data_IF_072057620874
#
_entry.id   IF_072057620874
#
_cell.length_a   1.000
_cell.length_b   1.000
_cell.length_c   1.000
_cell.angle_alpha   90.00
_cell.angle_beta   90.00
_cell.angle_gamma   90.00
#
_symmetry.space_group_name_H-M   'P 1'
#
loop_
_entity.id
_entity.type
_entity.pdbx_description
1 polymer ?
#
# COMPACT_ATOMS: atom_id res chain seq x y z
N UNK A 1 31.41 46.15 -39.26
CA UNK A 1 30.05 46.43 -37.93
C UNK A 1 29.33 44.79 -37.74
N UNK A 2 30.11 44.76 -36.29
CA UNK A 2 29.37 43.21 -36.00
C UNK A 2 27.97 43.59 -35.54
N UNK A 3 26.88 43.45 -35.96
CA UNK A 3 25.56 42.84 -35.21
C UNK A 3 25.58 41.44 -34.65
N UNK A 4 25.40 42.00 -33.26
CA UNK A 4 24.66 40.54 -32.14
C UNK A 4 24.09 39.32 -32.58
N UNK A 5 24.65 38.82 -31.71
CA UNK A 5 23.75 37.20 -32.33
C UNK A 5 22.90 37.29 -31.13
N UNK A 6 21.64 36.71 -30.53
CA UNK A 6 20.51 37.12 -29.79
C UNK A 6 20.71 35.79 -29.54
N UNK A 7 21.30 35.36 -28.21
CA UNK A 7 21.16 33.93 -27.08
C UNK A 7 19.44 33.97 -26.71
N UNK A 8 19.29 33.55 -27.93
CA UNK A 8 17.86 32.73 -26.82
C UNK A 8 17.84 31.57 -25.57
N UNK A 9 18.36 32.14 -24.67
CA UNK A 9 18.24 31.45 -23.45
C UNK A 9 16.65 30.95 -23.02
N UNK A 10 16.42 29.93 -23.52
CA UNK A 10 14.73 28.84 -23.19
C UNK A 10 15.71 28.19 -21.98
N UNK A 11 14.77 29.20 -20.79
CA UNK A 11 15.15 28.91 -19.37
C UNK A 11 14.36 27.42 -19.46
N UNK A 12 15.34 26.48 -18.42
CA UNK A 12 15.15 25.39 -18.12
C UNK A 12 14.48 25.27 -17.12
N UNK A 13 13.02 25.65 -17.15
CA UNK A 13 11.87 25.25 -16.08
C UNK A 13 11.85 23.70 -15.84
N UNK A 14 13.12 23.85 -14.86
CA UNK A 14 12.88 22.43 -13.46
C UNK A 14 10.96 22.60 -13.09
N UNK A 15 10.57 21.95 -13.78
CA UNK A 15 9.03 22.06 -12.89
C UNK A 15 9.73 20.63 -11.40
N UNK A 16 9.52 21.60 -10.35
CA UNK A 16 10.19 20.57 -8.92
C UNK A 16 8.79 20.19 -9.00
N UNK A 17 7.93 19.64 -9.94
CA UNK A 17 6.32 18.65 -8.96
C UNK A 17 7.00 18.67 -7.73
N UNK A 18 6.18 19.29 -6.83
CA UNK A 18 6.38 17.96 -5.54
C UNK A 18 4.71 17.14 -5.84
N UNK A 19 5.11 16.46 -5.53
CA UNK A 19 3.95 15.08 -5.74
C UNK A 19 3.33 14.99 -4.60
N UNK A 20 1.97 15.15 -4.95
CA UNK A 20 0.77 15.45 -3.93
C UNK A 20 1.12 13.99 -3.09
N UNK A 21 1.52 13.88 -2.16
CA UNK A 21 1.34 12.39 -1.32
C UNK A 21 0.10 12.04 -1.13
N UNK A 22 -0.26 11.20 -1.07
CA UNK A 22 -1.87 10.68 -0.56
C UNK A 22 -1.16 10.14 1.01
N UNK A 23 -2.16 10.68 1.66
CA UNK A 23 -1.85 9.81 3.22
C UNK A 23 -2.93 8.52 2.92
N UNK A 24 -2.62 8.21 4.34
CA UNK A 24 -3.12 6.65 4.65
C UNK A 24 -4.06 7.26 5.40
N UNK A 25 -5.44 6.84 5.34
CA UNK A 25 -6.46 7.97 5.92
C UNK A 25 -6.72 6.69 7.27
N UNK A 26 -6.73 5.90 7.01
CA UNK A 26 -7.19 4.35 8.04
C UNK A 26 -6.65 3.34 7.15
N UNK A 27 -6.75 2.36 8.56
CA UNK A 27 -6.93 0.91 7.84
C UNK A 27 -8.03 -0.10 8.38
N UNK A 28 -8.55 -0.89 7.23
CA UNK A 28 -9.32 -1.56 7.61
C UNK A 28 -9.39 -3.29 7.23
N UNK A 29 -9.80 -4.20 8.18
CA UNK A 29 -9.56 -5.73 7.95
C UNK A 29 -10.84 -6.64 8.07
N UNK A 30 -10.34 -7.43 6.77
CA UNK A 30 -12.02 -8.36 6.63
C UNK A 30 -11.43 -9.87 6.72
N UNK A 31 -11.72 -10.39 7.48
CA UNK A 31 -11.35 -12.09 7.92
C UNK A 31 -12.27 -12.90 6.77
N UNK A 32 -11.37 -13.85 5.69
CA UNK A 32 -12.60 -14.42 4.75
C UNK A 32 -13.01 -15.36 5.15
N UNK A 33 -12.67 -15.75 6.09
CA UNK A 33 -13.30 -17.34 6.81
C UNK A 33 -12.52 -18.73 6.72
N UNK A 34 -11.40 -18.10 5.89
CA UNK A 34 -10.74 -19.36 5.40
C UNK A 34 -9.07 -19.65 6.02
N UNK A 35 -8.87 -18.60 6.89
CA UNK A 35 -7.53 -18.74 7.64
C UNK A 35 -6.48 -17.72 6.63
N UNK A 36 -7.43 -16.85 6.22
CA UNK A 36 -6.81 -15.66 5.50
C UNK A 36 -8.08 -14.38 6.22
N UNK A 37 -6.87 -13.17 5.87
CA UNK A 37 -7.64 -11.51 5.86
C UNK A 37 -7.02 -10.67 5.21
N UNK A 38 -8.10 -9.72 4.45
CA UNK A 38 -7.15 -8.61 3.56
C UNK A 38 -7.17 -7.88 4.56
N UNK A 39 -6.35 -6.72 3.88
CA UNK A 39 -6.46 -5.29 4.77
C UNK A 39 -6.25 -4.35 3.71
N UNK A 40 -7.15 -3.21 4.03
CA UNK A 40 -7.76 -1.99 3.52
C UNK A 40 -6.83 -0.92 4.12
N UNK A 41 -6.22 -0.15 3.16
CA UNK A 41 -5.78 1.02 3.40
C UNK A 41 -6.64 2.14 2.45
N UNK A 42 -7.13 3.43 3.39
CA UNK A 42 -8.00 4.19 3.11
C UNK A 42 -7.15 5.23 2.46
N UNK A 43 -7.53 5.67 2.01
CA UNK A 43 -6.47 7.07 1.11
C UNK A 43 -7.65 8.19 0.72
N UNK A 44 -7.15 9.27 0.51
CA UNK A 44 -7.43 10.50 0.01
C UNK A 44 -6.99 10.63 -1.86
N UNK A 45 -7.28 11.35 -2.42
CA UNK A 45 -7.44 12.21 -3.90
C UNK A 45 -8.11 11.00 -4.85
N UNK A 46 -9.66 10.98 -4.48
CA UNK A 46 -10.36 10.44 -5.62
C UNK A 46 -10.34 9.33 -6.90
N UNK A 47 -11.20 9.23 -7.41
CA UNK A 47 -11.36 7.62 -7.40
C UNK A 47 -10.28 7.19 -8.14
N UNK A 48 -9.68 5.69 -7.57
CA UNK A 48 -8.68 4.93 -8.78
C UNK A 48 -9.08 4.38 -9.72
N UNK A 49 -7.87 4.46 -10.89
CA UNK A 49 -8.42 3.51 -12.26
C UNK A 49 -7.72 2.49 -12.38
N UNK A 50 -7.17 1.91 -11.41
CA UNK A 50 -5.76 1.32 -11.27
C UNK A 50 -5.25 1.07 -10.03
N UNK A 51 -4.06 -0.46 -10.17
CA UNK A 51 -3.41 -0.23 -9.08
C UNK A 51 -2.39 0.32 -9.24
N UNK A 52 -1.95 1.66 -8.37
CA UNK A 52 -1.04 2.50 -8.40
C UNK A 52 0.24 1.86 -8.67
N UNK A 53 1.52 1.79 -9.41
CA UNK A 53 2.70 1.59 -9.55
C UNK A 53 3.37 2.15 -8.43
N UNK A 54 2.86 3.47 -7.84
CA UNK A 54 3.60 4.25 -6.83
C UNK A 54 3.39 3.59 -5.23
N UNK A 55 2.24 2.65 -5.35
CA UNK A 55 1.62 2.36 -3.85
C UNK A 55 3.44 1.42 -2.96
N UNK A 56 3.45 1.94 -2.12
CA UNK A 56 4.67 1.35 -1.06
C UNK A 56 4.14 -0.01 -0.49
N UNK A 57 2.99 -0.18 -0.09
CA UNK A 57 2.11 -1.37 0.46
C UNK A 57 2.30 -0.48 1.86
N UNK A 58 1.67 -1.93 2.61
CA UNK A 58 1.99 -2.12 4.58
C UNK A 58 2.80 -2.59 4.96
N UNK A 59 3.92 -2.47 5.87
CA UNK A 59 4.45 -3.19 6.41
C UNK A 59 4.14 -3.32 7.86
N UNK A 60 3.78 -4.56 8.30
CA UNK A 60 3.46 -5.63 9.36
C UNK A 60 4.31 -6.14 10.23
N UNK A 61 4.03 -5.83 11.45
CA UNK A 61 4.77 -6.19 12.55
C UNK A 61 4.43 -6.38 14.20
N UNK A 62 5.51 -6.51 15.04
CA UNK A 62 5.07 -6.52 16.54
C UNK A 62 5.52 -5.18 16.86
N UNK A 63 5.09 -4.66 17.63
CA UNK A 63 5.14 -3.82 18.12
C UNK A 63 5.56 -3.35 19.77
N UNK A 64 6.94 -2.71 19.63
CA UNK A 64 7.60 -2.52 20.47
C UNK A 64 7.30 -1.34 21.67
N UNK A 65 6.49 -1.69 22.30
CA UNK A 65 6.08 -0.66 23.39
C UNK A 65 7.54 0.06 24.22
N UNK A 66 8.61 -0.77 24.29
CA UNK A 66 9.59 0.07 24.82
C UNK A 66 10.06 0.68 23.87
N UNK A 67 10.47 1.55 22.70
CA UNK A 67 10.59 2.51 21.56
C UNK A 67 9.82 3.15 20.89
N UNK A 68 10.30 4.58 20.34
CA UNK A 68 8.90 4.75 20.10
C UNK A 68 8.41 4.77 18.79
N UNK A 69 7.75 5.68 18.43
CA UNK A 69 6.95 5.29 17.00
C UNK A 69 7.38 5.56 15.63
N UNK A 70 8.57 6.72 15.86
CA UNK A 70 9.38 6.81 15.15
C UNK A 70 11.20 6.07 15.42
N UNK A 71 11.25 5.12 16.39
CA UNK A 71 12.38 4.68 16.47
C UNK A 71 12.06 2.72 16.65
N UNK A 72 10.70 2.60 16.11
CA UNK A 72 10.29 1.52 15.48
C UNK A 72 11.37 0.55 14.15
N UNK A 73 11.50 -0.49 14.10
CA UNK A 73 12.76 -1.26 13.37
C UNK A 73 11.48 -1.46 12.48
N UNK A 74 10.85 -0.71 11.45
CA UNK A 74 9.70 -0.99 10.41
C UNK A 74 10.32 -1.64 9.49
N UNK A 75 11.98 -1.15 8.88
CA UNK A 75 12.71 -1.99 7.88
C UNK A 75 12.38 -4.24 8.36
N UNK A 76 12.27 -4.54 9.42
CA UNK A 76 12.23 -6.15 9.31
C UNK A 76 10.92 -6.59 9.24
N UNK A 77 9.55 -5.42 9.57
CA UNK A 77 8.54 -5.95 9.63
C UNK A 77 8.08 -6.50 8.20
N UNK A 78 7.03 -7.19 7.67
CA UNK A 78 6.89 -7.80 6.92
C UNK A 78 6.04 -7.25 5.78
N UNK A 79 6.29 -6.80 4.65
CA UNK A 79 5.61 -6.10 3.60
C UNK A 79 4.60 -7.27 2.88
N UNK A 80 3.49 -6.26 2.87
CA UNK A 80 2.23 -6.36 1.65
C UNK A 80 2.09 -5.58 1.08
N UNK A 81 2.00 -5.88 -0.21
CA UNK A 81 1.88 -4.62 -1.42
C UNK A 81 -0.03 -4.66 -2.01
N UNK A 82 -0.27 -3.42 -1.53
CA UNK A 82 -1.27 -3.28 -2.50
C UNK A 82 -2.03 -3.76 -3.97
N UNK A 83 -2.74 -4.09 -4.20
CA UNK A 83 -2.74 -5.40 -5.62
C UNK A 83 -4.73 -4.77 -6.04
N UNK A 84 -5.33 -3.76 -5.25
CA UNK A 84 -6.31 -3.56 -6.04
C UNK A 84 -7.26 -2.51 -5.01
N UNK A 85 -8.15 -1.71 -5.76
CA UNK A 85 -8.91 -0.28 -5.13
C UNK A 85 -10.20 -0.58 -5.06
N UNK A 86 -10.78 0.26 -4.24
CA UNK A 86 -11.95 0.41 -3.86
C UNK A 86 -12.47 1.99 -3.87
N UNK A 87 -13.59 2.69 -5.01
CA UNK A 87 -13.78 3.88 -4.59
C UNK A 87 -15.05 4.10 -3.76
N UNK A 88 -15.31 5.37 -3.25
CA UNK A 88 -16.47 5.96 -3.12
C UNK A 88 -17.27 4.78 -2.02
N UNK A 89 -16.34 4.09 -0.94
CA UNK A 89 -16.50 3.22 -0.06
C UNK A 89 -16.30 3.78 1.31
N UNK A 90 -16.95 3.89 2.39
CA UNK A 90 -16.61 4.51 3.36
C UNK A 90 -16.19 5.69 3.54
N UNK A 91 -15.11 6.55 4.29
CA UNK A 91 -15.05 7.80 4.66
C UNK A 91 -14.95 8.42 6.06
N UNK A 92 -15.83 9.06 5.93
CA UNK A 92 -16.18 8.81 7.79
C UNK A 92 -16.56 7.93 8.64
N UNK A 93 -16.47 8.21 10.16
CA UNK A 93 -16.24 6.75 11.34
C UNK A 93 -17.51 6.56 11.07
N UNK A 94 -19.01 7.28 10.83
CA UNK A 94 -19.66 6.31 11.26
C UNK A 94 -20.15 5.39 9.77
N UNK A 95 -19.44 6.40 8.32
CA UNK A 95 -19.51 5.34 7.08
C UNK A 95 -19.01 4.05 7.02
N UNK A 96 -17.72 4.55 7.91
CA UNK A 96 -17.05 2.86 7.95
C UNK A 96 -17.75 1.88 9.19
N UNK A 97 -18.15 2.59 10.29
CA UNK A 97 -19.22 1.56 11.12
C UNK A 97 -20.12 1.02 10.44
N UNK A 98 -20.62 1.33 9.13
CA UNK A 98 -21.52 0.63 8.43
C UNK A 98 -20.80 -0.26 7.47
N UNK A 99 -19.89 0.26 6.96
CA UNK A 99 -19.11 -1.12 6.46
C UNK A 99 -19.24 -2.93 7.25
N UNK A 100 -18.47 -2.05 8.88
CA UNK A 100 -18.37 -3.41 9.46
C UNK A 100 -19.81 -3.62 10.15
N UNK A 101 -20.92 -3.28 10.15
CA UNK A 101 -22.23 -3.56 10.51
C UNK A 101 -22.85 -4.07 9.54
N UNK A 102 -22.47 -4.13 7.65
CA UNK A 102 -22.68 -4.28 6.74
C UNK A 102 -22.36 -5.59 6.64
N UNK A 103 -21.03 -5.98 7.12
CA UNK A 103 -20.34 -7.36 7.29
C UNK A 103 -19.08 -7.06 5.90
N UNK A 104 -18.99 -5.94 5.49
CA UNK A 104 -18.31 -5.64 4.43
C UNK A 104 -16.61 -5.60 4.85
N UNK A 105 -16.45 -5.04 5.89
CA UNK A 105 -14.92 -4.98 7.33
C UNK A 105 -15.73 -5.64 8.44
N UNK A 106 -14.70 -6.64 8.77
CA UNK A 106 -14.91 -6.90 10.34
C UNK A 106 -14.52 -5.76 11.18
N UNK A 107 -13.20 -4.88 11.10
CA UNK A 107 -12.99 -3.73 12.08
C UNK A 107 -12.30 -2.70 10.52
N UNK A 108 -11.90 -1.62 11.71
CA UNK A 108 -11.33 -0.24 11.32
C UNK A 108 -10.46 0.46 12.15
N UNK A 109 -9.53 1.01 11.85
CA UNK A 109 -9.18 2.06 12.71
C UNK A 109 -8.44 3.82 11.98
N UNK A 110 -8.12 4.12 12.50
CA UNK A 110 -7.64 5.54 12.24
C UNK A 110 -6.10 5.50 12.10
N UNK A 111 -5.87 6.05 11.03
CA UNK A 111 -4.10 6.75 11.27
C UNK A 111 -4.78 7.59 11.67
N UNK A 112 -4.67 8.48 13.26
CA UNK A 112 -4.67 9.61 13.97
C UNK A 112 -3.79 10.48 13.11
N UNK A 113 -2.58 10.23 13.04
CA UNK A 113 -2.51 11.58 12.12
C UNK A 113 -2.93 12.48 11.03
N UNK A 114 -4.00 11.44 10.19
CA UNK A 114 -3.95 11.57 9.08
C UNK A 114 -5.67 11.60 8.65
N UNK A 115 -6.27 11.39 9.83
CA UNK A 115 -7.70 10.91 9.84
C UNK A 115 -8.19 11.89 9.68
N UNK A 116 -9.16 12.46 8.75
CA UNK A 116 -9.96 13.86 9.15
C UNK A 116 -10.92 13.60 9.09
N UNK A 117 -12.40 12.60 9.20
CA UNK A 117 -13.40 11.96 9.62
C UNK A 117 -13.99 12.64 8.12
N UNK A 118 -13.39 13.06 6.50
CA UNK A 118 -14.45 13.13 5.89
C UNK A 118 -14.60 12.57 4.81
N UNK A 119 -16.11 12.25 4.12
CA UNK A 119 -16.63 11.26 3.13
C UNK A 119 -15.94 11.56 1.56
N UNK A 120 -14.94 12.34 1.92
CA UNK A 120 -13.63 12.46 0.63
C UNK A 120 -12.98 11.69 0.79
N UNK A 121 -12.76 10.97 1.99
CA UNK A 121 -11.55 10.28 2.00
C UNK A 121 -12.27 8.71 1.68
N UNK A 122 -13.26 8.21 0.49
CA UNK A 122 -13.37 7.26 0.68
C UNK A 122 -13.28 6.59 -0.67
N UNK A 123 -11.77 6.00 -0.78
CA UNK A 123 -10.72 5.43 -1.79
C UNK A 123 -10.21 4.67 -0.83
N UNK A 124 -10.24 3.24 -1.00
CA UNK A 124 -8.89 2.06 -0.12
C UNK A 124 -8.69 1.64 -1.13
N UNK A 125 -7.03 1.22 -0.91
CA UNK A 125 -6.34 0.16 -1.51
C UNK A 125 -6.34 -1.19 -0.78
N UNK A 126 -6.11 -2.24 -1.56
CA UNK A 126 -6.63 -3.92 -0.76
C UNK A 126 -5.59 -4.79 -1.20
N UNK A 127 -4.64 -5.55 -0.06
CA UNK A 127 -3.87 -6.53 -0.23
C UNK A 127 -4.48 -7.65 -1.08
N UNK A 128 -3.40 -8.82 -1.25
CA UNK A 128 -4.18 -10.08 -1.37
C UNK A 128 -4.15 -10.59 0.27
N UNK A 129 -5.25 -11.37 0.33
CA UNK A 129 -5.31 -12.53 1.28
C UNK A 129 -4.33 -12.77 1.94
N UNK A 130 -3.78 -12.92 3.56
CA UNK A 130 -2.19 -13.19 4.16
C UNK A 130 -3.09 -13.64 5.75
N UNK A 131 -1.95 -14.10 6.34
CA UNK A 131 -2.44 -14.73 7.68
C UNK A 131 -1.95 -13.43 8.45
N UNK A 132 -3.10 -13.60 9.49
CA UNK A 132 -2.69 -12.58 10.54
C UNK A 132 -4.00 -12.80 11.84
N UNK A 133 -3.70 -12.81 12.68
CA UNK A 133 -4.98 -13.28 13.91
C UNK A 133 -5.35 -11.19 14.25
N UNK A 134 -6.06 -11.86 15.47
CA UNK A 134 -6.22 -10.71 16.37
C UNK A 134 -5.39 -9.99 17.47
N UNK A 135 -5.03 -9.23 17.93
CA UNK A 135 -4.03 -8.89 17.97
C UNK A 135 -3.63 -7.30 18.34
N UNK A 136 -2.67 -6.78 18.81
CA UNK A 136 -2.11 -5.48 18.64
C UNK A 136 -0.92 -5.65 17.65
N UNK A 137 -0.82 -4.69 16.68
CA UNK A 137 -0.02 -4.85 15.50
C UNK A 137 0.57 -3.78 15.28
N UNK A 138 2.31 -3.19 14.66
CA UNK A 138 2.36 -2.25 14.19
C UNK A 138 2.20 -2.20 12.73
N UNK A 139 1.91 -0.98 11.74
CA UNK A 139 1.37 -0.79 10.78
C UNK A 139 2.16 0.47 10.53
N UNK A 140 2.72 0.08 9.08
CA UNK A 140 3.38 1.19 8.33
C UNK A 140 3.79 1.34 6.93
N UNK A 141 3.03 2.11 6.05
CA UNK A 141 2.90 2.48 4.63
C UNK A 141 4.24 3.47 3.89
N UNK A 142 5.23 3.62 5.19
CA UNK A 142 6.57 4.65 4.72
C UNK A 142 6.01 5.88 4.52
N UNK A 143 6.99 7.05 4.88
CA UNK A 143 6.99 8.72 4.37
C UNK A 143 6.92 9.40 3.28
N UNK A 144 7.97 8.07 1.89
CA UNK A 144 8.26 8.49 1.04
C UNK A 144 7.87 7.87 -0.36
N UNK A 145 6.47 6.63 0.25
CA UNK A 145 6.38 6.73 -1.26
C UNK A 145 5.06 7.23 -1.80
N UNK A 146 4.63 7.91 -3.22
CA UNK A 146 3.62 8.52 -3.51
C UNK A 146 2.17 8.52 -2.40
N UNK A 147 2.05 7.53 -2.54
CA UNK A 147 0.39 7.11 -2.00
C UNK A 147 0.55 6.10 -0.49
N UNK A 148 -0.32 6.74 0.28
CA UNK A 148 -1.07 6.17 1.27
C UNK A 148 -0.01 6.11 2.39
N UNK A 149 0.74 7.19 2.37
CA UNK A 149 2.01 7.88 3.40
C UNK A 149 1.71 7.56 4.52
N UNK A 150 2.57 7.23 5.64
CA UNK A 150 2.39 7.45 7.41
C UNK A 150 3.65 8.42 7.53
N UNK A 151 3.26 9.74 8.66
CA UNK A 151 4.46 10.37 9.32
C UNK A 151 5.26 9.31 9.97
N UNK A 152 4.31 8.29 10.56
CA UNK A 152 5.00 7.57 11.35
C UNK A 152 4.45 6.18 12.24
N UNK A 153 4.75 4.88 11.70
CA UNK A 153 4.53 4.04 12.05
C UNK A 153 3.66 3.82 13.31
N UNK A 154 2.39 3.58 13.31
CA UNK A 154 1.48 2.96 13.99
C UNK A 154 0.64 1.78 15.14
N UNK A 155 0.63 2.10 15.83
CA UNK A 155 0.24 0.66 16.62
C UNK A 155 -1.82 0.23 16.47
N UNK A 156 -1.86 -0.73 16.36
CA UNK A 156 -3.56 -0.97 15.83
C UNK A 156 -3.67 -2.18 16.53
N UNK A 157 -4.93 -2.45 17.21
CA UNK A 157 -5.24 -3.38 17.23
C UNK A 157 -6.43 -4.25 16.78
N UNK A 158 -6.29 -4.88 15.94
CA UNK A 158 -7.12 -5.64 15.07
C UNK A 158 -8.48 -6.95 16.10
N UNK A 159 -9.10 -6.97 15.61
CA UNK A 159 -10.71 -8.16 16.56
C UNK A 159 -11.43 -8.20 15.43
N UNK A 160 -12.34 -9.31 15.75
CA UNK A 160 -13.18 -9.58 15.10
C UNK A 160 -12.76 -10.97 13.80
N UNK A 161 -11.87 -11.20 13.93
CA UNK A 161 -11.13 -11.85 13.08
C UNK A 161 -10.93 -13.28 13.61
N UNK A 162 -12.05 -14.31 12.83
CA UNK A 162 -12.68 -15.50 13.65
C UNK A 162 -11.73 -16.94 12.76
N UNK A 163 -11.53 -16.63 12.00
CA UNK A 163 -10.44 -18.08 11.47
C UNK A 163 -9.08 -17.86 11.27
N UNK A 164 -8.50 -17.00 12.31
CA UNK A 164 -7.18 -17.09 12.50
C UNK A 164 -6.75 -17.10 14.14
N UNK A 165 -6.17 -18.41 14.87
CA UNK A 165 -5.93 -17.57 16.10
C UNK A 165 -5.10 -16.80 16.67
N UNK A 166 -5.56 -15.84 17.81
CA UNK A 166 -5.52 -14.81 18.11
C UNK A 166 -3.84 -14.66 18.40
N UNK A 167 -3.31 -13.48 18.02
CA UNK A 167 -1.47 -13.74 18.33
C UNK A 167 -0.89 -14.13 16.82
N UNK A 168 -1.77 -14.84 16.10
CA UNK A 168 -1.15 -15.11 15.08
C UNK A 168 -0.36 -13.90 14.04
N UNK A 169 1.17 -14.11 13.77
CA UNK A 169 1.65 -12.76 13.79
C UNK A 169 1.89 -13.01 11.80
N UNK A 170 2.23 -12.19 10.95
CA UNK A 170 2.15 -11.71 9.78
C UNK A 170 2.57 -13.17 9.02
N UNK A 171 1.74 -13.63 8.49
CA UNK A 171 2.53 -14.87 7.39
C UNK A 171 1.98 -15.14 6.10
N UNK A 172 2.94 -15.34 5.24
CA UNK A 172 2.27 -15.52 3.68
C UNK A 172 0.75 -16.51 3.80
N UNK A 173 0.06 -16.23 2.88
CA UNK A 173 -0.94 -16.82 2.76
C UNK A 173 -0.67 -18.25 2.57
N UNK A 174 -1.35 -19.56 2.33
CA UNK A 174 -1.22 -20.24 1.52
C UNK A 174 -0.92 -20.08 0.12
N UNK A 175 -0.28 -20.90 -0.50
CA UNK A 175 -0.17 -20.13 -2.11
C UNK A 175 -1.56 -20.35 -2.57
N UNK A 176 -1.75 -18.95 -3.14
CA UNK A 176 -3.18 -18.76 -3.52
C UNK A 176 -2.53 -18.16 -5.30
N UNK A 177 -3.22 -18.88 -6.26
CA UNK A 177 -2.09 -19.01 -7.62
C UNK A 177 -2.52 -17.10 -8.36
N UNK A 178 -2.43 -16.30 -7.65
CA UNK A 178 -2.09 -15.09 -7.89
C UNK A 178 -0.42 -14.98 -8.48
N UNK A 179 -0.28 -15.28 -9.76
CA UNK A 179 0.85 -15.12 -10.24
C UNK A 179 1.42 -13.62 -10.44
N UNK A 180 2.45 -13.05 -9.14
CA UNK A 180 3.09 -12.03 -9.44
C UNK A 180 2.98 -11.29 -10.77
N UNK A 181 3.10 -10.11 -11.10
CA UNK A 181 3.02 -9.40 -12.18
C UNK A 181 4.41 -9.61 -12.92
N UNK A 182 4.85 -10.07 -13.81
CA UNK A 182 5.73 -9.56 -14.78
C UNK A 182 7.52 -9.95 -14.66
N UNK A 183 7.75 -10.00 -13.55
CA UNK A 183 9.40 -9.98 -13.63
C UNK A 183 10.13 -11.07 -14.07
N UNK A 184 9.34 -12.63 -14.35
CA UNK A 184 9.80 -13.60 -15.24
C UNK A 184 9.62 -13.23 -16.56
N UNK A 185 8.76 -13.24 -17.30
CA UNK A 185 8.83 -12.54 -18.61
C UNK A 185 9.86 -11.68 -19.04
N UNK A 186 10.78 -10.68 -18.28
CA UNK A 186 11.91 -9.77 -18.88
C UNK A 186 13.11 -10.77 -19.05
N UNK A 187 12.97 -11.96 -18.21
CA UNK A 187 14.49 -12.40 -18.41
C UNK A 187 14.13 -13.66 -18.91
N UNK A 188 12.74 -14.51 -19.55
CA UNK A 188 12.61 -15.35 -20.65
C UNK A 188 13.01 -14.01 -22.19
N UNK A 189 12.69 -12.94 -22.50
CA UNK A 189 13.13 -12.60 -23.81
C UNK A 189 14.36 -12.40 -23.80
N UNK A 190 14.73 -12.09 -22.88
CA UNK A 190 16.58 -11.55 -22.82
C UNK A 190 17.46 -12.88 -23.09
N UNK A 191 16.66 -13.84 -22.76
CA UNK A 191 18.12 -15.10 -23.32
C UNK A 191 17.65 -15.88 -24.54
N UNK A 192 16.26 -15.67 -25.05
CA UNK A 192 16.03 -16.05 -26.55
C UNK A 192 17.01 -14.88 -27.28
N UNK A 193 16.91 -14.01 -26.89
CA UNK A 193 17.82 -12.48 -27.97
C UNK A 193 19.65 -12.79 -27.85
N UNK A 194 19.76 -13.73 -26.70
CA UNK A 194 21.16 -13.80 -26.63
C UNK A 194 21.55 -15.21 -27.45
N UNK A 195 20.69 -16.10 -27.88
CA UNK A 195 20.77 -17.28 -28.54
C UNK A 195 20.47 -17.46 -30.14
N UNK A 196 19.73 -16.17 -30.46
CA UNK A 196 19.22 -15.55 -31.74
C UNK A 196 21.02 -15.70 -32.23
N UNK A 197 21.74 -14.50 -31.80
CA UNK A 197 22.91 -13.84 -32.27
C UNK A 197 23.64 -14.77 -32.59
N UNK A 198 24.01 -15.96 -32.03
CA UNK A 198 25.21 -16.77 -31.97
C UNK A 198 24.81 -17.90 -33.59
N UNK A 199 23.59 -17.96 -34.00
CA UNK A 199 23.44 -18.38 -35.49
C UNK A 199 23.84 -17.76 -37.03
N UNK A 200 23.85 -16.33 -36.74
CA UNK A 200 24.16 -15.30 -38.37
C UNK A 200 26.09 -14.88 -38.19
N UNK A 201 26.82 -15.62 -37.27
CA UNK A 201 27.87 -15.99 -38.46
C UNK A 201 28.36 -17.10 -38.41
N UNK A 202 28.29 -17.09 -40.15
CA UNK A 202 29.05 -17.57 -41.07
C UNK A 202 29.37 -16.87 -42.47
#
# INVERSE_FOLDING_TARGET
>A
MRKTAIALLAGLGLLISNAANAHLVSFGWKDQGNGTVIFYGQHWHGDQSGPSTANGGVRIGVWDSNVSAAAQATNTWQLFQWVGHINNWGGTSAQNDLLVTNGELDGWAPDVGNFTNSSSDNDWFYTIPFVIGNGTWGLFTGTNCCIDTMSVPGEFTLTGISSIPDGTGPGNAPPSTASAPGSVALLGLGLAGLLARRKFTK
#
